data_IF_253039998195
#
_entry.id   IF_253039998195
#
_cell.length_a   1.000
_cell.length_b   1.000
_cell.length_c   1.000
_cell.angle_alpha   90.00
_cell.angle_beta   90.00
_cell.angle_gamma   90.00
#
_symmetry.space_group_name_H-M   'P 1'
#
loop_
_entity.id
_entity.type
_entity.pdbx_description
1 polymer ?
#
# COMPACT_ATOMS: atom_id res chain seq x y z
N UNK A 1 27.96 -0.52 -31.41
CA UNK A 1 27.64 -2.02 -31.58
C UNK A 1 27.00 -2.56 -29.87
N UNK A 2 28.14 -2.44 -29.18
CA UNK A 2 28.43 -2.91 -27.60
C UNK A 2 27.81 -1.87 -26.40
N UNK A 3 27.13 -0.28 -27.14
CA UNK A 3 26.28 -0.16 -25.74
C UNK A 3 24.58 -0.48 -26.63
N UNK A 4 24.11 -0.88 -27.49
CA UNK A 4 22.95 -1.36 -28.00
C UNK A 4 22.62 -2.40 -27.80
N UNK A 5 23.37 -3.34 -27.30
CA UNK A 5 23.56 -5.01 -26.74
C UNK A 5 23.32 -4.68 -25.30
N UNK A 6 23.62 -4.09 -24.60
CA UNK A 6 23.81 -3.76 -23.47
C UNK A 6 21.73 -2.69 -23.16
N UNK A 7 21.49 -2.13 -23.59
CA UNK A 7 20.12 -1.89 -23.75
C UNK A 7 18.78 -2.88 -24.20
N UNK A 8 19.31 -3.84 -24.89
CA UNK A 8 18.62 -4.98 -25.53
C UNK A 8 18.11 -5.94 -24.49
N UNK A 9 20.18 -6.43 -23.65
CA UNK A 9 19.73 -6.91 -22.68
C UNK A 9 18.82 -6.80 -21.50
N UNK A 10 19.01 -5.50 -21.23
CA UNK A 10 18.19 -5.01 -20.42
C UNK A 10 16.59 -4.73 -20.48
N UNK A 11 16.21 -4.59 -21.74
CA UNK A 11 14.69 -4.84 -22.06
C UNK A 11 14.63 -6.26 -21.79
N UNK A 12 15.36 -7.29 -22.46
CA UNK A 12 14.63 -8.74 -22.52
C UNK A 12 14.64 -9.32 -21.04
N UNK A 13 15.54 -8.80 -20.13
CA UNK A 13 14.93 -9.16 -18.68
C UNK A 13 14.17 -8.60 -17.92
N UNK A 14 12.98 -7.84 -18.26
CA UNK A 14 11.99 -6.99 -18.01
C UNK A 14 10.58 -7.96 -17.87
N UNK A 15 10.17 -8.93 -18.80
CA UNK A 15 9.29 -9.67 -19.02
C UNK A 15 9.12 -11.31 -18.73
N UNK A 16 9.39 -11.27 -17.01
CA UNK A 16 9.01 -12.55 -16.52
C UNK A 16 8.64 -12.21 -15.21
N UNK A 17 7.88 -10.62 -14.71
CA UNK A 17 7.87 -10.27 -13.21
C UNK A 17 6.36 -10.56 -13.25
N UNK A 18 6.10 -11.46 -12.40
CA UNK A 18 4.58 -11.69 -11.69
C UNK A 18 4.45 -10.97 -10.90
N UNK A 19 3.79 -9.92 -11.52
CA UNK A 19 3.66 -8.03 -11.38
C UNK A 19 2.35 -7.84 -10.09
N UNK A 20 2.11 -8.55 -9.18
CA UNK A 20 1.22 -8.56 -8.52
C UNK A 20 2.15 -8.18 -7.26
N UNK A 21 3.15 -9.20 -6.84
CA UNK A 21 3.96 -9.29 -5.81
C UNK A 21 5.06 -7.89 -6.08
N UNK A 22 5.36 -7.24 -6.66
CA UNK A 22 6.07 -5.99 -6.86
C UNK A 22 5.89 -4.79 -7.04
N UNK A 23 4.25 -5.05 -7.32
CA UNK A 23 3.29 -3.88 -7.17
C UNK A 23 3.25 -3.10 -5.41
N UNK A 24 2.89 -4.63 -4.93
CA UNK A 24 2.37 -4.58 -3.45
C UNK A 24 3.82 -4.14 -2.45
N UNK A 25 4.94 -5.04 -3.18
CA UNK A 25 6.68 -4.90 -2.45
C UNK A 25 6.96 -2.82 -2.93
N UNK A 26 6.20 -2.22 -4.10
CA UNK A 26 6.67 -0.82 -4.30
C UNK A 26 5.53 -0.36 -2.94
N UNK A 27 4.52 -0.69 -3.12
CA UNK A 27 3.38 0.11 -2.09
C UNK A 27 3.69 -0.09 -0.39
N UNK A 28 4.47 -1.17 -0.11
CA UNK A 28 5.00 -1.05 1.05
C UNK A 28 5.99 -0.27 1.50
N UNK A 29 7.15 -0.74 0.47
CA UNK A 29 8.36 0.25 0.51
C UNK A 29 8.13 1.82 0.10
N UNK A 30 7.13 2.48 -0.08
CA UNK A 30 7.03 3.70 -0.33
C UNK A 30 6.85 4.53 1.05
N UNK A 31 7.34 5.22 1.49
CA UNK A 31 7.32 6.38 2.36
C UNK A 31 6.81 7.80 2.06
N UNK A 32 5.66 7.69 2.64
CA UNK A 32 5.27 9.54 2.68
C UNK A 32 5.33 9.76 3.95
N UNK A 33 6.10 10.56 4.62
CA UNK A 33 6.22 11.55 5.64
C UNK A 33 4.95 11.84 6.51
N UNK A 34 4.53 11.48 7.26
CA UNK A 34 3.80 12.01 8.04
C UNK A 34 4.12 12.52 9.10
N UNK A 35 5.06 14.06 9.21
CA UNK A 35 6.50 14.60 10.42
C UNK A 35 4.91 14.73 11.41
N UNK A 36 5.59 15.67 12.34
CA UNK A 36 4.90 17.08 12.98
C UNK A 36 4.57 18.24 12.33
N UNK A 37 3.73 18.82 12.73
CA UNK A 37 3.33 19.71 12.08
C UNK A 37 4.39 21.18 11.93
N UNK A 38 5.18 20.92 12.56
CA UNK A 38 6.52 21.58 12.30
C UNK A 38 7.55 20.71 11.17
N UNK A 39 7.95 19.80 11.10
CA UNK A 39 8.88 19.06 10.10
C UNK A 39 7.61 19.22 8.57
N UNK A 40 6.58 18.86 8.73
CA UNK A 40 5.15 18.85 7.48
C UNK A 40 5.33 20.44 6.77
N UNK A 41 5.47 21.88 7.38
CA UNK A 41 5.34 22.81 6.94
C UNK A 41 6.55 23.10 6.10
N UNK A 42 7.95 22.19 6.77
CA UNK A 42 9.18 22.76 5.69
C UNK A 42 9.16 21.70 4.47
N UNK A 43 8.56 21.10 4.52
CA UNK A 43 8.46 19.86 3.18
C UNK A 43 9.66 18.63 3.90
N UNK A 44 9.06 18.24 5.14
CA UNK A 44 10.38 17.38 6.07
C UNK A 44 11.63 17.67 5.42
N UNK A 45 12.18 18.82 5.09
CA UNK A 45 13.31 19.41 4.81
C UNK A 45 14.37 19.51 6.11
N UNK A 46 14.72 18.26 7.14
CA UNK A 46 15.13 18.02 8.39
C UNK A 46 15.93 17.84 9.07
N UNK A 47 16.73 17.60 7.88
CA UNK A 47 17.99 16.82 7.72
C UNK A 47 19.24 17.65 8.71
N UNK A 48 19.47 18.44 8.45
CA UNK A 48 20.14 19.08 9.13
C UNK A 48 20.11 20.52 10.23
N UNK A 49 18.47 20.33 10.46
CA UNK A 49 17.99 21.32 11.33
C UNK A 49 17.50 20.82 13.10
N UNK A 50 17.41 19.26 12.88
CA UNK A 50 16.85 18.82 14.37
C UNK A 50 15.87 19.11 15.25
N UNK A 51 15.98 19.01 16.78
CA UNK A 51 14.89 20.02 17.16
C UNK A 51 13.67 20.01 17.09
N UNK A 52 13.45 18.33 16.38
CA UNK A 52 11.90 17.98 16.34
C UNK A 52 11.99 16.41 16.24
N UNK A 53 10.92 16.02 17.49
CA UNK A 53 10.64 14.44 17.21
C UNK A 53 11.06 13.67 16.14
N UNK A 54 10.15 14.21 14.94
CA UNK A 54 10.08 13.56 13.68
C UNK A 54 11.35 13.40 13.00
N UNK A 55 12.70 14.44 12.74
CA UNK A 55 13.42 14.56 12.67
C UNK A 55 14.62 13.62 12.94
N UNK A 56 14.37 12.96 14.26
CA UNK A 56 15.38 11.87 15.01
C UNK A 56 14.87 10.51 13.80
N UNK A 57 13.87 10.30 12.86
CA UNK A 57 13.63 9.20 11.95
C UNK A 57 14.35 9.37 10.38
N UNK A 58 14.75 10.76 10.23
CA UNK A 58 15.28 11.21 8.98
C UNK A 58 16.99 11.64 9.47
N UNK A 59 17.59 12.20 10.36
CA UNK A 59 19.02 11.78 10.71
C UNK A 59 18.52 11.90 12.42
N UNK A 60 19.45 10.78 12.99
CA UNK A 60 19.65 10.50 14.46
C UNK A 60 20.52 11.42 15.37
N UNK A 61 21.34 12.29 14.55
CA UNK A 61 21.84 13.25 15.40
C UNK A 61 20.87 14.50 15.89
N UNK A 62 19.81 14.67 14.88
CA UNK A 62 19.36 16.02 15.37
C UNK A 62 18.29 15.61 16.78
N UNK A 63 18.40 14.51 17.49
CA UNK A 63 18.14 14.78 19.28
C UNK A 63 18.89 15.26 20.23
N UNK A 64 20.63 15.55 19.57
CA UNK A 64 21.36 15.94 20.26
C UNK A 64 21.52 17.40 19.54
N UNK A 65 20.75 18.25 19.57
CA UNK A 65 20.59 19.40 19.05
C UNK A 65 19.58 19.88 20.70
N UNK A 66 18.35 19.16 20.80
CA UNK A 66 17.43 19.22 22.28
C UNK A 66 18.44 19.83 23.13
N UNK A 67 18.17 21.14 23.96
CA UNK A 67 18.93 21.58 25.09
C UNK A 67 18.19 21.59 26.52
N UNK A 68 16.82 20.39 26.17
CA UNK A 68 16.15 19.84 27.16
C UNK A 68 15.63 19.09 26.86
N UNK A 69 15.01 18.12 27.64
CA UNK A 69 14.21 17.14 27.61
C UNK A 69 12.55 17.59 26.84
N UNK A 70 12.04 17.16 26.25
CA UNK A 70 10.59 17.19 25.17
C UNK A 70 9.82 16.06 25.31
N UNK A 71 8.43 15.99 25.02
CA UNK A 71 7.42 15.69 24.92
C UNK A 71 6.49 15.88 23.62
N UNK A 72 6.22 15.63 22.81
CA UNK A 72 5.32 15.98 21.68
C UNK A 72 4.53 15.22 21.42
N UNK A 73 3.41 15.67 20.49
CA UNK A 73 2.47 14.75 20.06
C UNK A 73 1.40 15.46 19.08
N UNK A 74 2.01 14.97 18.07
CA UNK A 74 1.34 15.52 16.67
C UNK A 74 0.31 14.85 15.97
N UNK A 75 -1.18 15.19 16.71
CA UNK A 75 -2.57 14.62 15.87
C UNK A 75 -2.39 15.18 14.73
N UNK A 76 -3.18 14.22 13.64
CA UNK A 76 -3.50 14.27 11.94
C UNK A 76 -4.65 14.40 12.11
N UNK A 77 -5.70 14.98 10.78
CA UNK A 77 -6.88 14.87 10.13
C UNK A 77 -6.30 14.76 8.82
N UNK A 78 -6.39 13.43 8.49
CA UNK A 78 -6.60 13.14 6.45
C UNK A 78 -8.14 13.41 6.22
N UNK A 79 -7.66 13.77 5.04
CA UNK A 79 -8.91 13.91 4.09
C UNK A 79 -8.34 13.64 2.92
N UNK A 80 -9.16 12.32 2.70
CA UNK A 80 -9.32 11.27 0.57
C UNK A 80 -10.26 12.43 0.26
N UNK A 81 -10.14 12.26 -0.94
CA UNK A 81 -11.06 12.60 -2.24
C UNK A 81 -11.05 11.78 -3.29
N UNK A 82 -11.81 10.90 -3.40
CA UNK A 82 -11.79 10.84 -5.63
C UNK A 82 -12.58 10.41 -6.25
N UNK A 83 -12.17 10.82 -7.36
CA UNK A 83 -13.22 11.04 -8.43
C UNK A 83 -13.25 9.79 -9.33
N UNK A 84 -13.78 9.17 -9.55
CA UNK A 84 -13.85 8.37 -10.71
C UNK A 84 -14.61 8.70 -11.78
N UNK A 85 -14.75 8.45 -13.25
CA UNK A 85 -15.15 8.48 -14.48
C UNK A 85 -15.41 7.57 -15.08
N UNK A 86 -16.34 6.59 -14.93
CA UNK A 86 -16.80 5.49 -15.75
C UNK A 86 -18.06 5.65 -16.17
N UNK A 87 -17.78 5.24 -17.89
CA UNK A 87 -18.73 5.28 -18.96
C UNK A 87 -19.86 6.77 -19.32
N UNK A 88 -19.03 7.99 -18.39
CA UNK A 88 -19.99 9.08 -18.74
C UNK A 88 -20.18 9.49 -17.10
N UNK A 89 -20.42 8.41 -16.56
CA UNK A 89 -20.92 8.58 -15.12
C UNK A 89 -19.83 9.10 -14.13
N UNK A 90 -20.09 9.60 -13.45
CA UNK A 90 -18.59 10.61 -12.40
C UNK A 90 -19.13 10.19 -10.74
N UNK A 91 -18.53 9.57 -10.44
CA UNK A 91 -19.09 9.28 -8.70
C UNK A 91 -17.30 10.56 -8.05
N UNK A 92 -18.27 10.85 -6.89
CA UNK A 92 -16.80 11.60 -6.08
C UNK A 92 -17.38 11.09 -4.22
N UNK A 93 -16.02 10.20 -4.06
CA UNK A 93 -16.32 9.85 -2.59
C UNK A 93 -14.90 10.01 -1.47
N UNK A 94 -15.49 10.74 -0.29
CA UNK A 94 -14.83 11.42 0.10
C UNK A 94 -14.99 10.82 1.79
N UNK A 95 -13.58 10.67 2.63
CA UNK A 95 -13.17 10.48 3.58
C UNK A 95 -12.59 10.85 4.54
N UNK A 96 -12.93 11.52 6.19
CA UNK A 96 -12.11 12.07 6.66
C UNK A 96 -11.65 10.89 7.88
N UNK A 97 -10.50 10.86 8.48
CA UNK A 97 -9.99 10.29 9.21
C UNK A 97 -9.09 10.94 10.33
N UNK A 98 -9.29 10.53 11.33
CA UNK A 98 -8.41 11.11 12.66
C UNK A 98 -7.57 10.10 12.72
N UNK A 99 -6.08 10.77 13.41
CA UNK A 99 -4.96 9.97 14.43
C UNK A 99 -4.06 10.74 14.48
N UNK A 100 -2.79 9.69 14.81
CA UNK A 100 -1.48 10.98 15.13
C UNK A 100 -0.54 10.66 14.20
N UNK A 101 0.33 11.79 13.45
CA UNK A 101 1.31 11.44 12.86
C UNK A 101 2.96 11.12 13.57
N UNK A 102 3.04 11.71 15.09
CA UNK A 102 3.93 11.67 15.37
C UNK A 102 3.49 11.76 17.45
N UNK A 103 4.28 10.72 17.50
CA UNK A 103 4.35 10.89 18.88
C UNK A 103 5.64 10.65 19.30
N UNK A 104 6.47 11.08 20.62
CA UNK A 104 7.87 11.41 20.98
C UNK A 104 8.13 11.71 22.04
N UNK A 105 9.11 11.00 22.71
CA UNK A 105 9.94 11.80 23.88
C UNK A 105 11.15 12.09 23.73
N UNK A 106 12.10 13.00 24.23
CA UNK A 106 13.70 12.93 23.71
C UNK A 106 13.81 13.43 25.14
N UNK A 107 14.94 12.95 25.93
CA UNK A 107 15.52 12.99 27.13
C UNK A 107 16.86 13.71 26.74
N UNK A 108 17.48 14.55 27.87
CA UNK A 108 18.55 15.56 27.82
C UNK A 108 19.44 15.25 28.60
N UNK A 109 20.46 14.81 28.68
CA UNK A 109 21.49 15.12 29.75
C UNK A 109 22.72 15.47 29.65
N UNK A 110 22.80 16.72 30.64
CA UNK A 110 23.91 17.39 30.46
C UNK A 110 25.08 16.67 30.86
N UNK A 111 26.30 16.87 30.51
CA UNK A 111 27.70 15.98 30.81
C UNK A 111 29.05 17.51 30.97
N UNK A 112 28.60 17.96 30.60
CA UNK A 112 29.69 19.40 31.01
C UNK A 112 29.49 20.63 30.49
N UNK A 113 29.65 21.96 30.91
CA UNK A 113 29.32 23.04 31.06
C UNK A 113 30.48 23.38 29.70
N UNK A 114 31.98 23.33 30.43
CA UNK A 114 32.43 23.40 29.22
C UNK A 114 32.74 23.65 28.26
N UNK A 115 33.28 24.65 27.12
CA UNK A 115 33.03 25.40 25.78
C UNK A 115 33.40 24.43 24.30
N UNK A 116 34.50 23.10 25.27
CA UNK A 116 34.20 22.62 24.10
C UNK A 116 34.73 20.94 24.46
N UNK A 117 34.45 19.89 23.66
CA UNK A 117 34.34 18.82 24.33
C UNK A 117 33.20 17.85 24.21
N UNK A 118 32.81 16.73 25.03
CA UNK A 118 31.32 16.48 25.19
C UNK A 118 30.80 17.13 25.77
N UNK A 119 29.51 17.51 25.46
CA UNK A 119 28.52 18.52 26.21
C UNK A 119 27.01 17.83 26.54
N UNK A 120 26.42 16.92 26.20
CA UNK A 120 25.69 16.30 26.36
C UNK A 120 25.41 14.76 25.77
N UNK A 121 24.34 13.99 26.36
CA UNK A 121 23.67 12.83 25.67
C UNK A 121 22.36 13.16 25.65
N UNK A 122 21.44 12.68 24.61
CA UNK A 122 20.39 12.18 24.27
C UNK A 122 20.08 11.13 24.16
N UNK A 123 18.74 11.08 24.68
CA UNK A 123 17.87 9.75 23.81
C UNK A 123 16.81 9.64 23.90
N UNK A 124 16.01 9.08 22.93
CA UNK A 124 14.64 9.15 22.27
C UNK A 124 13.88 8.30 21.81
N UNK A 125 12.72 8.20 22.05
CA UNK A 125 11.40 7.33 21.61
C UNK A 125 10.61 8.12 20.49
N UNK A 126 10.37 7.69 19.50
CA UNK A 126 9.59 8.56 18.58
C UNK A 126 8.79 7.57 17.70
N UNK A 127 7.38 7.31 17.64
CA UNK A 127 6.31 6.61 16.76
C UNK A 127 6.28 7.70 15.63
N UNK A 128 6.34 7.44 14.80
CA UNK A 128 6.10 8.12 13.26
C UNK A 128 5.40 7.70 12.25
N UNK A 129 4.06 7.95 11.76
CA UNK A 129 3.86 7.15 10.93
C UNK A 129 4.46 8.00 9.47
N UNK A 130 4.66 6.56 8.79
CA UNK A 130 5.73 6.41 7.79
C UNK A 130 4.95 6.57 6.24
N UNK A 131 3.58 6.16 6.23
CA UNK A 131 2.54 6.02 5.22
C UNK A 131 1.27 5.60 5.50
N UNK A 132 -0.26 6.38 4.68
CA UNK A 132 -1.26 6.28 5.25
C UNK A 132 -1.44 5.68 3.54
N UNK A 133 -2.40 4.00 3.51
CA UNK A 133 -2.97 3.52 2.82
C UNK A 133 -4.44 3.91 2.51
N UNK A 134 -5.02 4.85 3.70
CA UNK A 134 -6.56 5.02 3.39
C UNK A 134 -6.79 5.61 2.21
N UNK A 135 -7.72 4.72 1.31
CA UNK A 135 -8.60 5.28 0.05
C UNK A 135 -9.47 4.90 0.17
N UNK A 136 -10.89 5.89 -0.40
CA UNK A 136 -12.03 5.05 -0.95
C UNK A 136 -12.77 5.06 -2.08
N UNK A 137 -12.94 4.46 -3.03
CA UNK A 137 -13.28 4.84 -4.12
C UNK A 137 -14.58 3.59 -4.50
N UNK A 138 -15.42 5.12 -5.34
CA UNK A 138 -16.43 4.00 -6.13
C UNK A 138 -16.80 4.40 -7.87
N UNK A 139 -16.88 3.35 -8.11
CA UNK A 139 -17.40 3.52 -9.93
C UNK A 139 -18.40 2.61 -10.41
N UNK A 140 -19.33 3.63 -11.00
CA UNK A 140 -20.73 2.94 -11.67
C UNK A 140 -20.72 3.78 -13.02
N UNK A 141 -21.66 2.47 -13.34
CA UNK A 141 -22.06 2.74 -14.95
C UNK A 141 -23.15 1.54 -15.33
N UNK A 142 -23.98 2.30 -16.66
CA UNK A 142 -24.59 1.19 -17.43
C UNK A 142 -23.56 0.73 -18.52
N UNK A 143 -23.64 -0.71 -18.99
CA UNK A 143 -22.55 -1.56 -19.34
C UNK A 143 -23.39 -2.29 -20.60
N UNK A 144 -23.56 -2.21 -21.73
CA UNK A 144 -24.02 -3.22 -22.77
C UNK A 144 -23.30 -3.74 -23.67
N UNK A 145 -22.44 -3.65 -23.40
CA UNK A 145 -20.76 -4.17 -24.25
C UNK A 145 -19.90 -5.25 -23.69
N UNK A 146 -19.78 -5.46 -21.87
CA UNK A 146 -19.11 -6.08 -21.34
C UNK A 146 -19.47 -6.09 -20.09
N UNK A 147 -19.31 -7.56 -19.58
CA UNK A 147 -19.10 -7.86 -18.23
C UNK A 147 -18.35 -8.90 -17.47
N UNK A 148 -17.72 -8.42 -16.37
CA UNK A 148 -16.86 -9.11 -15.76
C UNK A 148 -16.87 -10.55 -15.80
N UNK A 149 -18.01 -11.50 -16.03
CA UNK A 149 -18.47 -12.60 -15.96
C UNK A 149 -17.78 -13.03 -17.25
N UNK A 150 -18.13 -12.34 -18.22
CA UNK A 150 -17.68 -12.96 -19.85
C UNK A 150 -15.70 -12.66 -19.67
N UNK A 151 -15.55 -11.11 -19.75
CA UNK A 151 -14.26 -11.63 -19.03
C UNK A 151 -13.52 -12.74 -18.68
N UNK A 152 -14.04 -13.50 -17.53
CA UNK A 152 -13.78 -14.45 -16.84
C UNK A 152 -13.91 -15.97 -16.89
N UNK A 153 -14.94 -16.28 -17.81
CA UNK A 153 -15.93 -17.26 -18.77
C UNK A 153 -14.39 -17.08 -19.80
N UNK A 154 -13.37 -15.99 -20.87
CA UNK A 154 -12.66 -16.13 -21.99
C UNK A 154 -11.42 -16.35 -20.99
N UNK A 155 -11.45 -16.12 -19.51
CA UNK A 155 -9.39 -16.64 -18.81
C UNK A 155 -9.85 -17.84 -18.57
N UNK A 156 -11.00 -18.62 -18.82
CA UNK A 156 -11.08 -19.96 -18.61
C UNK A 156 -10.43 -21.09 -19.44
N UNK A 157 -10.42 -20.36 -20.71
CA UNK A 157 -10.29 -21.15 -22.08
C UNK A 157 -9.62 -22.29 -22.01
N UNK A 158 -9.65 -23.83 -22.29
CA UNK A 158 -8.69 -24.52 -22.49
C UNK A 158 -8.31 -25.27 -21.18
N UNK A 159 -9.03 -24.56 -19.97
CA UNK A 159 -8.98 -25.53 -18.36
C UNK A 159 -10.35 -26.20 -18.70
N UNK A 160 -10.26 -27.62 -18.36
CA UNK A 160 -10.94 -28.92 -18.33
C UNK A 160 -12.52 -28.35 -17.19
N UNK A 161 -14.03 -28.31 -17.16
CA UNK A 161 -14.68 -27.66 -16.34
C UNK A 161 -14.98 -28.69 -15.05
N UNK A 162 -14.27 -29.82 -15.21
CA UNK A 162 -14.52 -30.59 -13.63
C UNK A 162 -13.09 -30.69 -13.05
N UNK A 163 -12.09 -29.87 -13.32
CA UNK A 163 -11.44 -29.32 -12.07
C UNK A 163 -11.49 -27.87 -11.62
N UNK A 164 -12.75 -27.21 -12.02
CA UNK A 164 -13.45 -25.99 -10.95
C UNK A 164 -14.65 -26.77 -10.31
N UNK A 165 -14.70 -27.79 -9.94
CA UNK A 165 -15.90 -27.83 -9.36
C UNK A 165 -15.21 -28.38 -7.66
N UNK A 166 -16.11 -27.76 -6.84
CA UNK A 166 -16.23 -28.36 -5.14
C UNK A 166 -16.66 -29.15 -5.25
N UNK A 167 -16.18 -30.50 -4.41
CA UNK A 167 -17.03 -31.36 -4.07
C UNK A 167 -16.03 -32.69 -2.64
N UNK A 168 -16.80 -33.24 -2.43
CA UNK A 168 -16.03 -33.16 -1.27
C UNK A 168 -14.73 -34.24 -1.20
N UNK A 169 -14.57 -34.70 -2.10
CA UNK A 169 -12.88 -35.34 -2.47
C UNK A 169 -11.61 -34.36 -2.84
N UNK A 170 -12.21 -33.02 -3.75
CA UNK A 170 -11.89 -32.14 -4.93
C UNK A 170 -12.07 -30.77 -4.59
N UNK A 171 -10.81 -30.16 -4.16
CA UNK A 171 -10.94 -28.39 -3.82
C UNK A 171 -9.94 -27.88 -4.90
N UNK A 172 -10.78 -27.30 -5.77
CA UNK A 172 -9.75 -26.25 -6.72
C UNK A 172 -8.91 -25.04 -6.21
N UNK A 173 -9.25 -24.52 -4.99
CA UNK A 173 -8.47 -23.69 -4.46
C UNK A 173 -7.16 -23.93 -4.06
N UNK A 174 -7.28 -25.59 -3.86
CA UNK A 174 -5.70 -26.09 -3.26
C UNK A 174 -5.03 -27.06 -4.37
N UNK A 175 -5.68 -27.64 -5.10
CA UNK A 175 -5.77 -28.89 -5.93
C UNK A 175 -5.64 -28.48 -6.83
N UNK A 176 -6.17 -27.41 -7.28
CA UNK A 176 -5.73 -26.78 -9.20
C UNK A 176 -5.65 -25.52 -9.02
N UNK A 177 -3.79 -25.04 -9.32
CA UNK A 177 -3.55 -23.61 -9.49
C UNK A 177 -3.39 -23.14 -10.44
N UNK A 178 -4.36 -23.74 -11.57
CA UNK A 178 -4.33 -22.90 -13.15
C UNK A 178 -5.91 -22.48 -13.18
N UNK A 179 -7.03 -22.47 -12.04
CA UNK A 179 -7.67 -21.02 -12.34
C UNK A 179 -7.55 -20.27 -11.39
N UNK A 180 -8.30 -18.32 -11.25
CA UNK A 180 -7.80 -17.52 -10.16
C UNK A 180 -9.39 -17.95 -9.49
N UNK A 181 -9.14 -17.97 -8.14
CA UNK A 181 -10.33 -18.22 -7.07
C UNK A 181 -11.86 -17.76 -7.42
N UNK A 182 -11.68 -16.45 -8.09
CA UNK A 182 -12.70 -16.04 -8.61
C UNK A 182 -13.51 -16.37 -9.35
N UNK A 183 -12.32 -17.03 -10.42
CA UNK A 183 -13.00 -18.06 -11.22
C UNK A 183 -13.69 -19.23 -10.95
N UNK A 184 -13.34 -19.88 -9.66
CA UNK A 184 -13.65 -21.39 -9.08
C UNK A 184 -14.98 -20.82 -8.13
N UNK A 185 -15.14 -19.86 -7.42
CA UNK A 185 -16.12 -19.42 -7.13
C UNK A 185 -17.41 -18.58 -8.36
N UNK A 186 -17.46 -17.99 -9.29
CA UNK A 186 -18.12 -18.02 -10.40
C UNK A 186 -19.00 -19.19 -10.72
N UNK A 187 -17.66 -20.06 -11.38
CA UNK A 187 -18.53 -21.44 -11.52
C UNK A 187 -19.23 -22.05 -11.12
N UNK A 188 -19.13 -22.68 -9.31
CA UNK A 188 -19.56 -23.29 -8.30
C UNK A 188 -20.99 -22.18 -7.48
N UNK A 189 -20.99 -21.18 -8.61
CA UNK A 189 -22.12 -19.92 -8.29
C UNK A 189 -23.00 -19.92 -9.43
N UNK A 190 -22.99 -21.11 -10.60
CA UNK A 190 -23.29 -21.41 -11.69
C UNK A 190 -23.66 -19.99 -12.85
N UNK A 191 -22.73 -19.01 -12.19
CA UNK A 191 -22.26 -17.97 -12.72
C UNK A 191 -21.56 -17.71 -14.38
N UNK A 192 -21.07 -18.99 -14.15
CA UNK A 192 -20.02 -19.43 -15.78
C UNK A 192 -20.75 -20.85 -15.80
N UNK A 193 -20.69 -21.50 -17.43
CA UNK A 193 -21.35 -22.53 -17.75
C UNK A 193 -20.56 -22.83 -19.29
N UNK A 194 -20.19 -24.32 -18.99
CA UNK A 194 -19.22 -24.59 -20.66
C UNK A 194 -20.25 -24.58 -21.32
N UNK A 195 -19.71 -24.16 -23.01
CA UNK A 195 -20.41 -23.98 -24.38
C UNK A 195 -21.07 -25.82 -24.41
N UNK A 196 -22.02 -25.91 -25.16
CA UNK A 196 -22.93 -27.07 -25.34
C UNK A 196 -22.02 -27.97 -26.13
N UNK A 197 -20.98 -27.41 -26.94
CA UNK A 197 -20.25 -28.54 -27.33
C UNK A 197 -18.50 -28.89 -26.76
N UNK A 198 -18.52 -28.33 -25.71
CA UNK A 198 -17.02 -28.02 -25.10
C UNK A 198 -17.16 -28.00 -23.46
N UNK A 199 -16.19 -29.03 -22.76
CA UNK A 199 -16.08 -28.51 -21.78
C UNK A 199 -14.78 -27.64 -21.26
N UNK A 200 -14.29 -27.43 -21.92
CA UNK A 200 -13.14 -26.59 -21.56
C UNK A 200 -13.25 -24.62 -22.19
N UNK A 201 -14.57 -24.28 -23.18
CA UNK A 201 -14.87 -23.14 -23.46
C UNK A 201 -16.00 -23.01 -22.40
N UNK A 202 -15.84 -21.33 -21.72
CA UNK A 202 -17.23 -20.81 -21.41
C UNK A 202 -17.90 -19.82 -21.69
N UNK A 203 -18.98 -19.62 -20.90
CA UNK A 203 -20.22 -18.69 -21.06
C UNK A 203 -20.27 -17.81 -19.86
N UNK A 204 -20.56 -16.69 -19.44
CA UNK A 204 -20.63 -16.08 -18.49
C UNK A 204 -22.72 -15.93 -18.38
N UNK A 205 -22.93 -15.87 -16.91
CA UNK A 205 -24.38 -15.89 -16.86
C UNK A 205 -25.45 -14.48 -17.23
N UNK A 206 -24.40 -13.42 -17.57
CA UNK A 206 -24.31 -12.33 -18.50
C UNK A 206 -24.62 -12.38 -19.62
N UNK A 207 -24.07 -13.44 -20.39
CA UNK A 207 -24.39 -13.58 -22.32
C UNK A 207 -25.28 -14.35 -22.38
N UNK A 208 -25.40 -14.47 -24.03
CA UNK A 208 -26.30 -15.29 -24.55
C UNK A 208 -26.02 -15.91 -25.83
N UNK A 209 -25.98 -17.36 -26.05
CA UNK A 209 -25.90 -17.70 -27.55
C UNK A 209 -26.46 -17.03 -28.62
N UNK A 210 -26.68 -16.55 -29.64
CA UNK A 210 -26.95 -16.42 -30.92
C UNK A 210 -26.65 -16.82 -32.16
N UNK A 211 -26.90 -18.18 -32.21
CA UNK A 211 -26.13 -18.38 -33.68
C UNK A 211 -24.70 -19.22 -33.34
N UNK A 212 -24.29 -18.62 -33.52
CA UNK A 212 -22.63 -18.92 -34.11
C UNK A 212 -21.45 -17.98 -32.89
N UNK A 213 -22.36 -17.07 -32.39
CA UNK A 213 -21.94 -15.73 -31.20
C UNK A 213 -22.22 -15.88 -29.87
N UNK A 214 -21.44 -15.85 -29.41
CA UNK A 214 -21.70 -14.99 -27.75
C UNK A 214 -21.82 -13.65 -28.22
N UNK A 215 -22.77 -12.94 -27.18
CA UNK A 215 -23.21 -11.87 -26.93
C UNK A 215 -23.81 -11.27 -25.72
N UNK A 216 -23.65 -10.21 -25.48
CA UNK A 216 -24.21 -10.13 -24.02
C UNK A 216 -25.35 -10.11 -24.33
N UNK A 217 -26.41 -10.36 -22.78
CA UNK A 217 -27.64 -10.74 -22.84
C UNK A 217 -28.20 -9.27 -23.17
N UNK A 218 -28.39 -8.21 -22.17
CA UNK A 218 -28.60 -6.64 -22.36
C UNK A 218 -27.52 -6.02 -21.63
N UNK A 219 -28.32 -4.64 -21.28
CA UNK A 219 -27.72 -3.50 -20.63
C UNK A 219 -27.14 -4.38 -18.61
N UNK A 220 -26.31 -4.32 -18.41
CA UNK A 220 -25.90 -3.92 -16.53
C UNK A 220 -25.71 -3.22 -16.25
N UNK A 221 -26.31 -2.70 -14.67
CA UNK A 221 -25.32 -1.86 -14.37
C UNK A 221 -24.26 -2.66 -13.12
N UNK A 222 -23.08 -2.03 -13.71
CA UNK A 222 -21.37 -2.33 -13.42
C UNK A 222 -21.40 -1.75 -11.78
N UNK A 223 -20.66 -1.88 -10.62
CA UNK A 223 -20.49 -1.10 -9.42
C UNK A 223 -18.80 -1.97 -9.16
N UNK A 224 -17.73 -1.17 -9.32
CA UNK A 224 -16.42 -1.50 -8.54
C UNK A 224 -16.38 -0.92 -7.13
N UNK A 225 -16.28 -0.91 -6.34
CA UNK A 225 -15.86 -0.36 -4.75
C UNK A 225 -14.69 -0.96 -4.32
N UNK A 226 -13.61 -0.09 -3.86
CA UNK A 226 -12.48 -0.70 -3.47
C UNK A 226 -12.02 0.46 -2.52
N UNK A 227 -12.11 -0.36 -1.15
CA UNK A 227 -11.23 0.59 0.33
C UNK A 227 -10.36 0.11 0.60
N UNK A 228 -9.20 0.60 0.90
CA UNK A 228 -7.95 0.53 1.61
C UNK A 228 -7.58 1.25 2.71
N UNK A 229 -7.29 0.50 3.91
CA UNK A 229 -7.23 1.23 4.91
C UNK A 229 -5.96 0.94 5.39
N UNK A 230 -5.37 1.54 6.74
CA UNK A 230 -4.41 0.94 7.80
C UNK A 230 -3.09 2.16 7.19
N UNK A 231 -1.80 2.15 8.14
CA UNK A 231 -0.74 2.69 8.34
C UNK A 231 0.37 1.94 7.95
N UNK A 232 1.76 2.65 7.90
CA UNK A 232 2.99 1.86 8.08
C UNK A 232 3.45 3.14 8.83
N UNK A 233 3.96 2.55 10.09
CA UNK A 233 4.55 3.16 11.22
C UNK A 233 5.88 2.50 11.63
N UNK A 234 6.92 3.49 12.19
CA UNK A 234 8.15 3.60 12.75
C UNK A 234 8.82 3.91 14.57
N UNK A 235 8.66 2.87 14.99
CA UNK A 235 8.72 3.23 16.24
C UNK A 235 10.91 3.56 16.36
N UNK A 236 11.63 4.49 16.74
CA UNK A 236 12.69 4.88 16.33
C UNK A 236 12.91 4.91 17.86
N UNK A 237 14.00 4.06 18.11
CA UNK A 237 14.85 4.13 19.53
C UNK A 237 16.21 5.02 19.27
N UNK A 238 16.48 5.99 19.72
CA UNK A 238 17.12 7.03 19.02
C UNK A 238 18.71 7.12 20.54
N UNK A 239 20.04 7.52 19.90
CA UNK A 239 20.69 7.85 20.88
C UNK A 239 21.68 8.87 20.23
N UNK A 240 21.93 10.01 20.56
CA UNK A 240 22.79 10.53 20.21
C UNK A 240 23.71 11.70 21.52
N UNK A 241 24.78 12.20 20.51
CA UNK A 241 25.94 13.30 21.66
C UNK A 241 25.93 14.58 21.02
N UNK A 242 26.46 15.50 21.67
CA UNK A 242 26.69 16.81 21.62
C UNK A 242 28.07 17.22 21.89
N UNK A 243 28.98 17.37 20.85
CA UNK A 243 30.00 17.55 20.93
C UNK A 243 30.41 19.07 20.39
N UNK A 244 30.84 19.97 21.70
CA UNK A 244 31.43 21.40 21.50
C UNK A 244 30.12 22.17 20.84
N UNK A 245 28.96 22.01 20.95
CA UNK A 245 27.50 22.60 20.34
C UNK A 245 27.67 22.85 19.07
N UNK A 246 28.91 22.14 18.30
CA UNK A 246 29.10 22.04 16.75
C UNK A 246 28.78 20.95 15.92
N UNK A 247 29.03 19.92 16.74
CA UNK A 247 29.10 18.45 16.09
C UNK A 247 28.34 17.50 17.08
N UNK A 248 27.13 17.16 16.31
CA UNK A 248 26.15 15.84 16.76
C UNK A 248 26.24 14.45 16.06
N UNK A 249 26.51 13.58 16.88
CA UNK A 249 26.15 12.64 15.87
C UNK A 249 25.42 11.54 16.64
N UNK A 250 24.59 10.75 16.28
CA UNK A 250 23.24 9.69 17.00
C UNK A 250 23.25 8.84 15.86
N UNK A 251 22.66 7.60 16.27
CA UNK A 251 21.94 6.42 16.05
C UNK A 251 21.01 5.83 16.04
N UNK A 252 19.83 5.24 15.28
CA UNK A 252 18.74 4.85 15.78
C UNK A 252 18.60 3.13 15.92
N UNK A 253 18.03 2.17 16.35
CA UNK A 253 17.33 1.56 16.09
C UNK A 253 15.73 1.38 15.39
N UNK A 254 15.25 1.45 14.26
CA UNK A 254 13.93 1.48 13.98
C UNK A 254 13.24 0.11 13.84
N UNK A 255 12.02 0.34 14.53
CA UNK A 255 11.30 -0.96 14.10
C UNK A 255 9.78 -0.78 13.27
N UNK A 256 10.15 -1.08 12.09
CA UNK A 256 8.69 -0.56 11.29
C UNK A 256 7.53 -1.52 11.56
N UNK A 257 6.47 -1.33 11.88
CA UNK A 257 5.21 -2.39 11.59
C UNK A 257 4.33 -1.59 10.77
N UNK A 258 3.47 -2.53 9.40
CA UNK A 258 2.63 -2.45 8.49
C UNK A 258 1.62 -3.15 8.90
N UNK A 259 0.35 -2.41 9.15
CA UNK A 259 -1.09 -2.81 8.75
C UNK A 259 -1.84 -2.22 7.48
N UNK A 260 -2.13 -3.21 6.89
CA UNK A 260 -2.86 -2.92 5.56
C UNK A 260 -4.07 -3.73 5.03
N UNK A 261 -5.14 -2.84 4.69
CA UNK A 261 -6.58 -3.98 4.63
C UNK A 261 -6.77 -3.40 3.13
N UNK A 262 -7.02 -4.19 2.37
CA UNK A 262 -7.54 -3.77 1.00
C UNK A 262 -9.08 -4.79 0.91
N UNK A 263 -9.97 -3.91 0.88
CA UNK A 263 -11.29 -4.70 0.36
C UNK A 263 -11.83 -4.08 -1.20
N UNK A 264 -11.99 -5.21 -1.47
CA UNK A 264 -12.88 -4.62 -3.19
C UNK A 264 -14.44 -5.51 -3.30
N UNK A 265 -15.10 -4.79 -4.07
CA UNK A 265 -16.45 -5.31 -4.18
C UNK A 265 -16.27 -5.24 -5.58
N UNK A 266 -17.14 -5.96 -6.72
CA UNK A 266 -17.38 -5.53 -7.70
C UNK A 266 -18.86 -6.62 -7.61
N UNK A 267 -19.65 -5.89 -8.34
CA UNK A 267 -21.20 -5.86 -8.87
C UNK A 267 -21.73 -5.70 -9.81
N UNK A 268 -22.82 -6.93 -10.82
CA UNK A 268 -23.32 -6.44 -12.23
C UNK A 268 -24.89 -7.33 -11.48
N UNK A 269 -25.32 -6.02 -12.14
CA UNK A 269 -27.40 -6.20 -12.13
C UNK A 269 -27.51 -6.06 -13.73
N UNK A 270 -28.50 -7.62 -13.86
CA UNK A 270 -29.64 -6.72 -14.90
C UNK A 270 -30.28 -5.25 -14.87
N UNK A 271 -30.28 -4.78 -15.81
CA UNK A 271 -31.06 -3.64 -16.13
C UNK A 271 -32.61 -3.96 -16.34
N UNK A 272 -32.49 -5.32 -17.13
CA UNK A 272 -33.70 -6.04 -17.01
C UNK A 272 -33.47 -7.26 -17.59
N UNK A 273 -33.99 -8.53 -16.64
CA UNK A 273 -33.52 -9.87 -16.51
C UNK A 273 -34.21 -10.87 -17.60
N UNK A 274 -35.02 -10.30 -18.07
CA UNK A 274 -35.81 -10.68 -19.31
C UNK A 274 -34.95 -11.00 -20.78
N UNK A 275 -33.66 -9.81 -20.53
CA UNK A 275 -33.08 -9.91 -21.77
C UNK A 275 -31.53 -10.93 -21.75
N UNK A 276 -31.59 -12.00 -20.59
CA UNK A 276 -30.70 -13.03 -20.05
C UNK A 276 -31.43 -14.52 -20.09
N UNK A 277 -30.89 -15.08 -21.16
CA UNK A 277 -31.54 -16.67 -21.08
C UNK A 277 -31.20 -17.07 -20.26
N UNK A 278 -30.14 -16.90 -19.01
CA UNK A 278 -29.89 -17.66 -17.61
C UNK A 278 -30.86 -17.13 -16.77
N UNK A 279 -31.62 -16.22 -17.03
CA UNK A 279 -32.04 -16.04 -15.95
C UNK A 279 -31.38 -14.90 -14.98
N UNK A 280 -30.13 -14.29 -15.32
CA UNK A 280 -29.12 -13.76 -14.26
C UNK A 280 -30.15 -12.42 -13.90
N UNK A 281 -30.00 -12.48 -12.73
CA UNK A 281 -30.61 -10.85 -11.99
C UNK A 281 -29.27 -9.76 -11.34
N UNK A 282 -28.61 -10.87 -10.26
CA UNK A 282 -27.52 -9.70 -10.26
C UNK A 282 -26.35 -10.75 -9.17
N UNK A 283 -25.45 -10.43 -9.06
CA UNK A 283 -24.07 -11.23 -8.58
C UNK A 283 -23.33 -9.90 -8.00
N UNK A 284 -22.59 -10.35 -6.93
CA UNK A 284 -21.50 -9.62 -5.85
C UNK A 284 -20.31 -10.44 -6.21
N UNK A 285 -19.16 -9.98 -6.18
CA UNK A 285 -18.04 -10.38 -5.90
C UNK A 285 -17.20 -9.76 -4.41
N UNK A 286 -16.45 -10.57 -3.65
CA UNK A 286 -15.67 -9.47 -2.64
C UNK A 286 -14.36 -10.51 -2.34
N UNK A 287 -13.47 -9.83 -2.34
CA UNK A 287 -12.24 -9.77 -1.80
C UNK A 287 -11.71 -9.26 -0.76
N UNK A 288 -11.06 -9.91 -0.15
CA UNK A 288 -10.59 -9.20 1.37
C UNK A 288 -8.74 -9.72 1.32
N UNK A 289 -7.98 -9.17 1.44
CA UNK A 289 -7.04 -8.90 1.81
C UNK A 289 -6.47 -8.50 3.61
N UNK A 290 -5.61 -8.63 3.85
CA UNK A 290 -4.90 -8.11 5.88
C UNK A 290 -3.64 -8.71 5.36
N UNK A 291 -3.09 -7.49 5.47
CA UNK A 291 -1.59 -7.86 5.07
C UNK A 291 -0.81 -7.06 6.38
N UNK A 292 -0.09 -7.99 7.19
CA UNK A 292 0.57 -7.87 8.58
C UNK A 292 2.09 -7.49 8.53
N UNK A 293 2.70 -6.67 8.42
CA UNK A 293 4.58 -7.02 8.86
C UNK A 293 5.08 -6.23 10.12
N UNK A 294 6.13 -6.66 10.11
CA UNK A 294 7.48 -5.81 10.80
C UNK A 294 8.63 -6.12 10.22
N UNK A 295 9.20 -4.97 10.07
CA UNK A 295 10.63 -5.15 9.91
C UNK A 295 11.31 -4.71 11.24
N UNK A 296 13.17 -4.63 10.71
CA UNK A 296 13.72 -3.83 11.29
C UNK A 296 14.79 -2.49 10.45
N UNK A 297 15.10 -1.42 11.09
CA UNK A 297 16.90 -1.03 10.74
C UNK A 297 17.34 -0.21 11.12
N UNK A 298 18.57 -0.01 10.61
CA UNK A 298 19.23 0.50 11.46
C UNK A 298 19.82 2.35 11.04
N UNK A 299 19.89 2.99 11.49
CA UNK A 299 20.49 4.65 10.74
C UNK A 299 21.22 5.19 11.48
N UNK A 300 22.23 5.35 11.35
CA UNK A 300 23.13 6.89 11.63
C UNK A 300 23.00 8.01 11.31
N UNK A 301 23.66 9.16 11.93
CA UNK A 301 23.95 10.41 11.09
C UNK A 301 24.56 11.17 11.86
N UNK A 302 25.17 12.36 11.24
CA UNK A 302 25.46 13.55 11.85
C UNK A 302 25.07 14.92 11.38
N UNK A 303 25.22 15.66 11.99
CA UNK A 303 25.00 17.32 12.20
C UNK A 303 26.18 18.15 12.15
N UNK A 304 26.85 19.10 12.00
CA UNK A 304 27.78 20.22 11.70
C UNK A 304 27.54 21.43 11.84
N UNK A 305 27.74 22.19 12.57
CA UNK A 305 27.33 23.78 12.71
C UNK A 305 29.32 24.58 12.37
N UNK A 306 29.15 24.48 11.09
CA UNK A 306 30.76 24.92 10.71
C UNK A 306 31.19 26.40 10.99
N UNK A 307 30.04 27.27 11.45
CA UNK A 307 29.90 28.77 11.21
C UNK A 307 28.44 28.99 11.69
N UNK A 308 27.97 30.20 12.52
CA UNK A 308 26.96 30.78 13.13
C UNK A 308 25.76 30.87 12.27
N UNK A 309 24.42 30.14 11.93
CA UNK A 309 23.60 30.23 11.01
C UNK A 309 23.54 28.94 10.22
N UNK A 310 24.81 28.06 9.81
CA UNK A 310 24.74 27.40 8.94
C UNK A 310 24.72 26.11 9.30
N UNK A 311 24.13 25.00 9.31
CA UNK A 311 24.13 23.76 9.58
C UNK A 311 23.96 22.79 8.41
N UNK A 312 24.80 22.03 8.37
CA UNK A 312 25.25 20.82 7.47
C UNK A 312 24.63 19.11 8.59
N UNK A 313 23.65 18.10 7.52
CA UNK A 313 23.92 16.86 7.96
C UNK A 313 23.70 16.19 7.26
N UNK A 314 23.77 14.74 7.45
CA UNK A 314 24.27 13.45 6.56
C UNK A 314 23.46 12.74 7.54
N UNK A 315 22.62 11.67 6.83
CA UNK A 315 22.41 10.40 7.44
C UNK A 315 22.30 9.19 6.14
N UNK A 316 22.56 8.08 6.85
CA UNK A 316 21.96 6.65 6.10
C UNK A 316 21.36 5.83 6.93
N UNK A 317 20.74 4.79 6.28
CA UNK A 317 19.92 4.38 6.83
C UNK A 317 19.91 2.83 6.05
N UNK A 318 19.70 1.52 6.54
CA UNK A 318 19.90 0.10 6.02
C UNK A 318 18.82 -0.03 5.53
N UNK A 319 18.50 -1.08 4.50
CA UNK A 319 17.50 -1.66 3.58
C UNK A 319 16.74 -1.91 5.48
N UNK A 320 15.14 -1.71 5.13
CA UNK A 320 14.46 -1.99 6.24
C UNK A 320 14.53 -3.90 5.82
N UNK A 321 14.60 -4.85 6.52
CA UNK A 321 14.21 -5.97 6.48
C UNK A 321 12.56 -6.51 7.24
N UNK A 322 11.80 -6.55 6.19
CA UNK A 322 10.57 -6.95 7.08
C UNK A 322 10.10 -8.38 6.42
N UNK A 323 8.91 -8.70 7.12
CA UNK A 323 8.14 -10.10 7.10
C UNK A 323 6.75 -9.32 7.00
N UNK A 324 6.08 -10.26 6.32
CA UNK A 324 4.68 -9.50 5.87
C UNK A 324 3.93 -10.41 5.67
N UNK A 325 2.80 -10.96 6.55
CA UNK A 325 1.64 -12.05 6.12
C UNK A 325 0.72 -11.35 5.48
N UNK A 326 0.33 -12.05 4.33
CA UNK A 326 -0.86 -11.78 4.00
C UNK A 326 -2.24 -13.03 3.77
N UNK A 327 -3.15 -12.42 4.45
CA UNK A 327 -4.31 -12.96 4.36
C UNK A 327 -5.47 -12.41 3.85
N UNK A 328 -6.15 -13.57 2.89
CA UNK A 328 -7.15 -13.13 2.00
C UNK A 328 -7.98 -14.36 2.45
N UNK A 329 -9.23 -13.47 1.58
CA UNK A 329 -10.05 -14.34 0.96
C UNK A 329 -11.74 -14.15 0.24
N UNK A 330 -11.75 -14.57 -0.52
CA UNK A 330 -13.36 -13.99 -1.49
C UNK A 330 -14.54 -14.70 -1.49
N UNK A 331 -15.13 -14.36 -1.77
CA UNK A 331 -16.94 -14.29 -1.71
C UNK A 331 -17.40 -14.14 -2.82
N UNK A 332 -18.34 -14.69 -3.69
CA UNK A 332 -19.17 -14.80 -4.47
C UNK A 332 -20.96 -14.75 -4.07
N UNK A 333 -22.38 -14.07 -4.33
CA UNK A 333 -23.79 -14.01 -4.06
C UNK A 333 -24.00 -14.09 -5.25
N UNK A 334 -24.70 -14.83 -5.78
CA UNK A 334 -25.61 -14.85 -7.32
C UNK A 334 -27.22 -15.22 -6.74
N UNK A 335 -28.06 -14.21 -7.17
CA UNK A 335 -29.31 -14.01 -7.19
C UNK A 335 -30.07 -14.16 -9.36
N UNK A 336 -30.84 -15.04 -8.89
CA UNK A 336 -31.59 -15.25 -10.22
C UNK A 336 -33.31 -15.23 -10.51
N UNK A 337 -33.88 -14.35 -11.81
CA UNK A 337 -35.34 -13.92 -11.28
C UNK A 337 -35.78 -15.26 -11.29
N UNK A 338 -35.79 -16.17 -11.14
CA UNK A 338 -36.74 -17.71 -10.74
C UNK A 338 -36.65 -17.73 -9.34
N UNK A 339 -35.84 -17.06 -8.19
CA UNK A 339 -35.36 -17.43 -7.22
C UNK A 339 -34.44 -18.20 -6.64
N UNK A 340 -33.82 -18.50 -7.47
CA UNK A 340 -32.52 -19.50 -7.03
C UNK A 340 -31.30 -18.40 -7.21
N UNK A 341 -30.70 -18.67 -5.52
CA UNK A 341 -29.80 -17.70 -4.98
C UNK A 341 -28.41 -18.83 -4.77
N UNK A 342 -27.36 -18.43 -4.99
CA UNK A 342 -25.99 -18.95 -4.77
C UNK A 342 -25.05 -18.50 -3.58
N UNK A 343 -24.37 -18.80 -2.94
CA UNK A 343 -23.52 -18.34 -1.74
C UNK A 343 -22.06 -19.09 -1.92
N UNK A 344 -21.12 -19.07 -2.32
CA UNK A 344 -19.93 -19.92 -2.51
C UNK A 344 -18.74 -18.86 -1.89
N UNK A 345 -17.94 -18.87 -0.66
CA UNK A 345 -17.05 -18.45 -0.16
C UNK A 345 -15.64 -19.17 -0.55
N UNK A 346 -14.50 -18.76 -0.67
CA UNK A 346 -13.11 -19.38 -0.31
C UNK A 346 -12.76 -19.94 0.99
N UNK A 347 -11.90 -20.64 0.77
CA UNK A 347 -10.93 -21.20 2.09
C UNK A 347 -10.05 -19.52 2.16
N UNK A 348 -9.70 -19.31 3.51
CA UNK A 348 -8.79 -18.12 3.88
C UNK A 348 -8.20 -18.54 3.24
N UNK A 349 -6.74 -17.96 2.25
CA UNK A 349 -5.67 -18.41 2.00
C UNK A 349 -4.87 -17.53 2.89
N UNK A 350 -3.26 -17.73 2.72
CA UNK A 350 -2.13 -17.25 3.86
C UNK A 350 -1.06 -17.37 3.26
N UNK A 351 -0.26 -15.98 2.74
CA UNK A 351 0.97 -16.17 2.46
C UNK A 351 2.25 -14.91 3.13
N UNK A 352 3.19 -15.77 3.46
CA UNK A 352 4.15 -14.85 4.30
C UNK A 352 5.19 -15.06 3.31
N UNK A 353 6.08 -14.02 3.26
CA UNK A 353 7.41 -13.57 2.28
C UNK A 353 8.13 -12.48 3.22
N UNK A 354 9.49 -12.10 2.53
CA UNK A 354 10.25 -11.36 3.19
C UNK A 354 10.59 -10.13 2.04
N UNK A 355 10.47 -8.89 2.58
CA UNK A 355 10.20 -7.55 1.48
C UNK A 355 11.97 -7.03 2.57
N UNK A 356 13.01 -6.83 1.63
CA UNK A 356 14.08 -5.87 2.07
C UNK A 356 13.80 -4.58 0.70
N UNK A 357 13.57 -3.90 1.80
CA UNK A 357 13.48 -2.30 0.86
C UNK A 357 15.11 -1.80 0.65
N UNK A 358 15.14 -0.50 -0.20
CA UNK A 358 16.59 0.18 -0.11
C UNK A 358 17.28 0.77 0.70
N UNK A 359 18.69 0.61 0.58
CA UNK A 359 18.94 1.44 1.21
C UNK A 359 18.72 3.33 1.07
N UNK A 360 18.99 4.04 2.09
CA UNK A 360 18.61 5.42 1.76
C UNK A 360 19.54 6.04 2.60
N UNK A 361 19.85 7.43 2.15
CA UNK A 361 20.90 8.07 2.71
C UNK A 361 19.95 9.30 2.44
N UNK A 362 20.65 10.81 2.89
CA UNK A 362 20.36 12.00 3.16
C UNK A 362 21.15 12.62 3.40
N UNK A 363 20.98 13.81 2.37
CA UNK A 363 21.72 15.22 2.80
C UNK A 363 21.17 16.28 3.01
N UNK A 364 21.65 16.83 3.48
CA UNK A 364 21.10 18.03 3.99
C UNK A 364 22.00 19.56 4.66
N UNK A 365 21.61 20.54 3.44
CA UNK A 365 22.17 22.24 4.54
C UNK A 365 21.15 23.25 4.87
N UNK A 366 21.03 23.59 5.73
CA UNK A 366 20.23 24.70 6.18
C UNK A 366 20.92 26.12 7.20
N UNK A 367 20.61 27.15 6.84
CA UNK A 367 20.35 28.69 7.29
C UNK A 367 19.77 29.17 8.01
N UNK A 368 20.20 29.58 9.11
CA UNK A 368 19.01 30.03 9.67
C UNK A 368 19.12 31.65 10.16
N UNK A 369 18.42 32.52 9.80
CA UNK A 369 18.72 34.13 9.47
C UNK A 369 17.92 34.74 10.91
N UNK A 370 19.27 34.80 11.40
CA UNK A 370 18.75 35.34 13.39
C UNK A 370 17.03 34.04 13.55
N UNK A 371 16.56 35.74 13.99
CA UNK A 371 15.37 34.97 14.76
C UNK A 371 14.07 34.91 13.44
N UNK A 372 14.02 35.19 12.48
CA UNK A 372 13.45 36.03 11.46
C UNK A 372 13.05 35.05 10.03
N UNK A 373 13.75 33.93 10.03
CA UNK A 373 13.55 32.85 9.54
C UNK A 373 14.85 31.69 8.97
N UNK A 374 14.52 30.93 8.50
CA UNK A 374 14.97 29.12 7.92
C UNK A 374 15.07 29.23 6.48
N UNK A 375 16.48 28.89 5.79
CA UNK A 375 15.98 28.22 4.57
C UNK A 375 16.78 26.60 4.80
N UNK A 376 16.30 25.95 4.29
CA UNK A 376 16.67 24.62 4.30
C UNK A 376 16.59 23.66 3.25
N UNK A 377 17.77 22.58 2.35
CA UNK A 377 17.51 22.28 1.45
C UNK A 377 17.88 20.33 1.77
N UNK A 378 17.07 19.66 1.40
CA UNK A 378 17.87 18.40 1.87
C UNK A 378 17.43 17.25 0.52
N UNK A 379 18.39 16.36 0.72
CA UNK A 379 18.30 15.24 -0.34
C UNK A 379 18.52 14.23 -0.34
N UNK A 380 17.57 13.13 -0.70
CA UNK A 380 17.16 11.71 -0.83
C UNK A 380 17.52 11.04 -1.65
N UNK A 381 18.36 10.17 -1.54
CA UNK A 381 18.83 9.25 -2.49
C UNK A 381 18.95 7.63 -1.58
#
# INVERSE_FOLDING_TARGET
MKRILFIIAATIISNVIVAQGALDALTYSQIRYEGTARSMAMGNAFTSLGGDTYAISINPAASGIYRYSEFAITPAVTHDKSSTLYLGNRENEGWTKFGISNLGFVGHIPVSDRPYGFKSISFGVAVNKLNNFSSRSVTSGVNAQSSWLGSLAESLGGIYNANLDITDNWNPFYDFSGAPWKAVLAWNANLLDPLPDSDEDYIGATENIRGLQIVMGGPVNQEFFRERSGNMSEIAFNASANISDRFFIGANVGVQTLSFYDYQRYSESAVNNGDFDSRFENFSYAYRLNSNGAGINLKVGFIALPFAGLRLGASIATPTWSFITDEWDEKINANYSDGYKSQVLSPYGEYSYRINSPMRYNLGASYIIGSVGILSVDYEG
#
